data_IF_718955589424
#
_entry.id   IF_718955589424
#
_cell.length_a   1.000
_cell.length_b   1.000
_cell.length_c   1.000
_cell.angle_alpha   90.00
_cell.angle_beta   90.00
_cell.angle_gamma   90.00
#
_symmetry.space_group_name_H-M   'P 1'
#
loop_
_entity.id
_entity.type
_entity.pdbx_description
1 polymer ?
#
# COMPACT_ATOMS: atom_id res chain seq x y z
N UNK A 1 -9.93 0.99 28.40
CA UNK A 1 -8.45 1.45 28.20
C UNK A 1 -7.44 0.73 27.31
N UNK A 2 -7.26 -0.63 26.56
CA UNK A 2 -6.41 -0.63 25.81
C UNK A 2 -6.58 0.03 24.40
N UNK A 3 -7.86 -0.11 23.75
CA UNK A 3 -8.35 1.24 22.63
C UNK A 3 -7.94 2.43 22.50
N UNK A 4 -8.61 3.02 23.99
CA UNK A 4 -8.13 4.83 23.49
C UNK A 4 -7.01 5.22 24.09
N UNK A 5 -6.11 3.92 24.89
CA UNK A 5 -5.01 4.84 25.60
C UNK A 5 -3.46 4.30 25.33
N UNK A 6 -4.15 2.56 25.22
CA UNK A 6 -2.52 1.72 24.98
C UNK A 6 -2.20 1.40 23.38
N UNK A 7 -3.02 1.43 22.65
CA UNK A 7 -2.82 1.61 21.14
C UNK A 7 -2.15 3.07 20.81
N UNK A 8 -2.79 4.31 20.83
CA UNK A 8 -2.56 4.97 20.44
C UNK A 8 -1.04 5.59 20.51
N UNK A 9 -1.08 4.83 22.29
CA UNK A 9 0.42 5.03 22.66
C UNK A 9 1.54 4.38 22.30
N UNK A 10 1.27 3.56 22.09
CA UNK A 10 2.14 2.66 21.40
C UNK A 10 2.48 2.96 19.44
N UNK A 11 1.12 3.71 18.85
CA UNK A 11 1.14 3.63 17.69
C UNK A 11 2.10 5.16 17.86
N UNK A 12 1.96 5.82 18.71
CA UNK A 12 2.79 7.49 18.56
C UNK A 12 4.68 6.79 19.12
N UNK A 13 4.72 5.98 19.29
CA UNK A 13 6.40 5.43 19.59
C UNK A 13 6.50 4.65 18.36
N UNK A 14 5.60 3.72 17.75
CA UNK A 14 6.18 3.34 16.66
C UNK A 14 6.60 4.35 15.24
N UNK A 15 5.47 5.80 14.94
CA UNK A 15 6.27 7.15 14.08
C UNK A 15 7.24 7.02 14.39
N UNK A 16 8.45 7.20 15.37
CA UNK A 16 9.61 7.65 15.57
C UNK A 16 10.70 6.31 14.87
N UNK A 17 9.82 5.33 14.82
CA UNK A 17 10.57 4.34 14.22
C UNK A 17 10.13 3.95 12.77
N UNK A 18 9.43 4.34 12.26
CA UNK A 18 9.58 4.91 11.00
C UNK A 18 10.44 5.61 10.32
N UNK A 19 10.94 4.99 9.24
CA UNK A 19 11.81 5.81 8.45
C UNK A 19 11.07 6.72 7.23
N UNK A 20 11.65 8.18 7.27
CA UNK A 20 10.95 8.65 6.47
C UNK A 20 12.01 9.15 5.69
N UNK A 21 11.69 9.14 4.20
CA UNK A 21 12.80 9.09 3.08
C UNK A 21 13.26 10.82 2.92
N UNK A 22 12.12 11.32 1.89
CA UNK A 22 11.89 12.99 1.90
C UNK A 22 11.17 13.87 2.66
N UNK A 23 11.25 15.10 2.63
CA UNK A 23 9.70 16.19 3.01
C UNK A 23 9.21 16.09 1.79
N UNK A 24 8.30 16.14 1.98
CA UNK A 24 6.71 15.67 1.56
C UNK A 24 6.62 17.30 0.72
N UNK A 25 6.28 18.08 -0.31
CA UNK A 25 6.66 19.23 -0.53
C UNK A 25 5.56 19.75 -1.43
N UNK A 26 4.89 18.43 -1.85
CA UNK A 26 3.71 18.89 -2.90
C UNK A 26 2.56 19.34 -2.28
N UNK A 27 1.96 20.00 -2.24
CA UNK A 27 0.74 20.73 -2.24
C UNK A 27 -0.52 19.53 -1.69
N UNK A 28 -0.80 19.01 -2.84
CA UNK A 28 -1.74 18.73 -3.23
C UNK A 28 -1.78 17.06 -2.10
N UNK A 29 -0.63 16.85 -1.98
CA UNK A 29 -0.01 15.57 -1.28
C UNK A 29 -0.40 15.96 0.30
N UNK A 30 0.35 17.02 0.57
CA UNK A 30 0.36 17.58 2.02
C UNK A 30 -0.99 18.18 2.80
N UNK A 31 -1.81 18.31 1.60
CA UNK A 31 -3.67 18.10 2.54
C UNK A 31 -3.37 16.69 2.41
N UNK A 32 -3.83 15.91 1.50
CA UNK A 32 -4.43 14.09 1.74
C UNK A 32 -3.35 13.91 3.02
N UNK A 33 -1.67 14.29 3.02
CA UNK A 33 -1.30 13.49 3.99
C UNK A 33 -2.20 14.09 5.36
N UNK A 34 -2.25 15.08 5.92
CA UNK A 34 -2.82 15.97 7.03
C UNK A 34 -3.99 15.50 7.28
N UNK A 35 -5.18 15.11 6.35
CA UNK A 35 -6.20 14.11 6.65
C UNK A 35 -6.24 12.66 7.07
N UNK A 36 -5.02 12.33 6.37
CA UNK A 36 -5.25 10.85 7.21
C UNK A 36 -4.19 10.60 8.06
N UNK A 37 -3.68 11.96 8.78
CA UNK A 37 -2.58 11.95 9.91
C UNK A 37 -3.73 12.29 10.86
N UNK A 38 -4.75 13.07 10.74
CA UNK A 38 -5.83 13.16 11.69
C UNK A 38 -6.56 11.93 12.20
N UNK A 39 -7.05 11.04 10.93
CA UNK A 39 -8.05 10.07 10.80
C UNK A 39 -7.56 9.21 9.92
N UNK A 40 -6.69 8.01 10.63
CA UNK A 40 -6.16 7.06 9.90
C UNK A 40 -7.56 5.98 9.84
N UNK A 41 -7.59 5.68 8.24
CA UNK A 41 -9.00 4.75 7.45
C UNK A 41 -8.23 3.85 6.98
N UNK A 42 -8.72 2.80 6.47
CA UNK A 42 -9.86 2.18 7.98
C UNK A 42 -9.20 1.72 8.85
N UNK A 43 -9.73 2.02 10.27
CA UNK A 43 -9.19 1.50 11.25
C UNK A 43 -9.56 -0.12 11.82
N UNK A 44 -9.61 -1.32 10.75
CA UNK A 44 -10.05 -2.05 10.63
C UNK A 44 -9.26 -2.79 12.11
N UNK A 45 -10.03 -3.98 12.66
CA UNK A 45 -10.05 -4.53 14.21
C UNK A 45 -9.76 -6.20 13.57
N UNK A 46 -10.32 -6.62 12.80
CA UNK A 46 -10.12 -7.83 12.41
C UNK A 46 -9.73 -8.12 11.05
N UNK A 47 -9.63 -9.16 10.94
CA UNK A 47 -8.24 -10.21 10.14
C UNK A 47 -8.70 -11.79 9.89
N UNK A 48 -9.86 -12.16 8.20
CA UNK A 48 -9.53 -13.21 8.39
C UNK A 48 -8.48 -13.84 8.23
N UNK A 49 -8.48 -15.41 8.54
CA UNK A 49 -7.05 -15.91 8.52
C UNK A 49 -7.54 -16.30 6.30
N UNK A 50 -6.00 -16.00 6.08
CA UNK A 50 -5.92 -16.32 4.66
C UNK A 50 -4.96 -16.82 4.47
N UNK A 51 -5.25 -18.04 3.57
CA UNK A 51 -4.09 -19.21 3.30
C UNK A 51 -2.88 -18.50 2.20
N UNK A 52 -1.98 -18.72 2.48
CA UNK A 52 -0.89 -18.41 1.71
C UNK A 52 -0.72 -18.87 -0.02
N UNK A 53 -0.89 -18.52 -0.63
CA UNK A 53 -1.13 -18.72 -1.65
C UNK A 53 0.36 -18.01 -2.80
N UNK A 54 0.45 -19.20 -3.48
CA UNK A 54 1.52 -18.80 -4.46
C UNK A 54 0.56 -17.49 -5.66
N UNK A 55 1.67 -16.55 -5.48
CA UNK A 55 1.81 -15.31 -6.46
C UNK A 55 0.93 -15.71 -7.57
N UNK A 56 1.47 -16.51 -8.17
CA UNK A 56 0.95 -16.94 -9.89
C UNK A 56 -0.74 -17.63 -9.87
N UNK A 57 -0.85 -18.50 -9.11
CA UNK A 57 -1.93 -19.20 -8.83
C UNK A 57 -3.39 -17.89 -8.35
N UNK A 58 -2.74 -16.67 -7.41
CA UNK A 58 -3.74 -15.90 -7.18
C UNK A 58 -3.56 -14.85 -8.04
N UNK A 59 -2.77 -14.67 -9.09
CA UNK A 59 -2.83 -13.75 -10.10
C UNK A 59 -4.05 -14.29 -11.03
N UNK A 60 -3.47 -15.92 -11.65
CA UNK A 60 -4.54 -16.32 -12.35
C UNK A 60 -5.61 -16.55 -12.41
N UNK A 61 -6.31 -16.63 -10.79
CA UNK A 61 -7.30 -16.49 -10.40
C UNK A 61 -8.34 -15.11 -10.47
N UNK A 62 -7.33 -13.91 -10.51
CA UNK A 62 -8.20 -13.02 -10.67
C UNK A 62 -7.96 -12.73 -11.97
N UNK A 63 -7.07 -12.83 -12.88
CA UNK A 63 -7.39 -12.53 -14.54
C UNK A 63 -7.75 -13.37 -15.43
N UNK A 64 -9.09 -14.18 -14.65
CA UNK A 64 -9.64 -15.14 -15.80
C UNK A 64 -10.59 -14.04 -16.74
N UNK A 65 -10.74 -14.42 -17.80
CA UNK A 65 -11.06 -16.09 -18.47
C UNK A 65 -8.77 -16.39 -19.02
N UNK A 66 -8.18 -15.32 -18.77
CA UNK A 66 -6.77 -14.83 -19.15
C UNK A 66 -6.14 -15.63 -18.13
N UNK A 67 -4.53 -16.04 -18.40
CA UNK A 67 -3.82 -16.90 -18.11
C UNK A 67 -2.28 -16.75 -18.14
N UNK A 68 -1.56 -16.37 -16.99
CA UNK A 68 -0.13 -16.17 -17.41
C UNK A 68 0.96 -17.58 -16.95
N UNK A 69 1.38 -17.79 -17.60
CA UNK A 69 2.78 -19.10 -17.82
C UNK A 69 4.07 -18.23 -17.47
N UNK A 70 4.39 -18.33 -16.48
CA UNK A 70 5.53 -17.31 -16.19
C UNK A 70 6.01 -17.80 -14.89
N UNK A 71 6.96 -19.17 -15.29
CA UNK A 71 7.55 -20.62 -14.63
C UNK A 71 8.99 -19.78 -14.00
N UNK A 72 8.88 -19.83 -11.98
CA UNK A 72 10.05 -19.49 -11.49
C UNK A 72 10.35 -17.80 -11.18
N UNK A 73 9.38 -17.15 -11.73
CA UNK A 73 9.81 -15.58 -11.67
C UNK A 73 9.67 -15.24 -10.29
N UNK A 74 8.60 -15.18 -10.28
CA UNK A 74 7.45 -14.30 -8.42
C UNK A 74 8.26 -15.26 -7.01
N UNK A 75 8.97 -16.59 -7.36
CA UNK A 75 9.40 -17.54 -6.00
C UNK A 75 9.50 -16.62 -4.91
N UNK A 76 9.86 -15.51 -4.71
CA UNK A 76 10.48 -14.32 -3.68
C UNK A 76 10.05 -12.87 -4.23
N UNK A 77 8.76 -12.43 -4.39
CA UNK A 77 8.25 -11.14 -4.99
C UNK A 77 9.33 -9.95 -4.37
N UNK A 78 9.98 -9.16 -4.57
CA UNK A 78 9.71 -8.09 -4.21
C UNK A 78 8.28 -7.20 -4.94
N UNK A 79 7.55 -6.51 -3.45
CA UNK A 79 6.18 -6.07 -3.52
C UNK A 79 6.68 -4.73 -3.41
N UNK A 80 6.21 -3.55 -4.03
CA UNK A 80 5.53 -2.23 -3.00
C UNK A 80 4.19 -2.23 -3.15
N UNK A 81 4.12 -1.58 -1.88
CA UNK A 81 2.53 -1.30 -1.58
C UNK A 81 2.67 0.30 -1.82
N UNK A 82 2.04 0.93 -2.75
CA UNK A 82 2.22 2.34 -2.90
C UNK A 82 0.81 2.54 -1.82
N UNK A 83 0.79 3.68 -1.05
CA UNK A 83 -0.47 4.51 -0.42
C UNK A 83 -1.20 3.26 0.01
N UNK A 84 -0.32 2.54 1.68
CA UNK A 84 -0.82 1.31 1.91
C UNK A 84 -1.85 1.88 3.15
N UNK A 85 -2.11 3.01 3.66
CA UNK A 85 -2.98 3.60 4.66
C UNK A 85 -2.35 2.30 5.90
N UNK A 86 -3.85 2.51 6.51
CA UNK A 86 -3.27 1.59 7.61
C UNK A 86 -3.41 -0.33 7.44
N UNK A 87 -2.28 -0.63 6.45
CA UNK A 87 -2.18 -1.71 5.73
C UNK A 87 -2.94 -2.94 5.34
N UNK A 88 -4.30 -2.72 5.12
CA UNK A 88 -5.31 -3.89 4.99
C UNK A 88 -4.37 -4.29 3.57
N UNK A 89 -4.22 -3.61 2.89
CA UNK A 89 -3.32 -4.49 1.15
C UNK A 89 -1.99 -4.92 1.68
N UNK A 90 -1.81 -4.76 2.44
CA UNK A 90 -0.25 -5.30 2.93
C UNK A 90 -0.39 -7.04 3.70
N UNK A 91 -1.28 -7.14 4.34
CA UNK A 91 -2.03 -8.44 5.20
C UNK A 91 -2.27 -8.97 3.93
N UNK A 92 -2.91 -8.58 2.63
CA UNK A 92 -3.20 -9.38 1.08
C UNK A 92 -2.13 -9.84 0.38
N UNK A 93 -0.68 -9.23 0.59
CA UNK A 93 0.41 -9.18 -0.30
C UNK A 93 0.75 -10.45 0.30
N UNK A 94 0.70 -10.06 1.48
CA UNK A 94 1.67 -11.37 2.78
C UNK A 94 1.47 -12.70 2.62
N UNK A 95 -0.19 -12.32 2.10
CA UNK A 95 -0.26 -13.98 1.81
C UNK A 95 0.70 -14.78 0.26
N UNK A 96 1.22 -13.63 -0.43
CA UNK A 96 2.42 -14.08 -1.27
C UNK A 96 3.31 -14.87 -0.71
N UNK A 97 3.33 -15.81 -0.63
CA UNK A 97 4.81 -16.87 -0.08
C UNK A 97 5.99 -16.17 -0.34
N UNK A 98 6.60 -16.15 0.70
CA UNK A 98 8.14 -15.51 0.68
C UNK A 98 8.40 -14.17 -0.24
N UNK A 99 7.42 -13.77 -0.03
CA UNK A 99 7.63 -12.18 -0.56
C UNK A 99 8.49 -11.07 0.18
N UNK A 100 9.36 -10.49 -0.32
CA UNK A 100 9.57 -9.14 0.64
C UNK A 100 8.68 -7.88 0.03
N UNK A 101 8.08 -7.26 1.45
CA UNK A 101 7.07 -5.89 0.96
C UNK A 101 7.80 -4.84 1.60
N UNK A 102 7.72 -3.85 0.60
CA UNK A 102 7.83 -2.24 1.12
C UNK A 102 6.65 -2.02 0.76
N UNK A 103 5.92 -0.95 1.71
CA UNK A 103 4.76 -0.72 2.05
C UNK A 103 5.07 0.58 2.22
N UNK A 104 4.49 1.66 1.43
CA UNK A 104 4.65 3.73 1.70
C UNK A 104 3.06 4.33 2.14
N UNK A 105 3.57 5.28 2.70
CA UNK A 105 1.83 6.12 2.59
C UNK A 105 2.34 7.28 3.13
N UNK A 106 2.03 8.42 3.11
CA UNK A 106 2.00 10.14 3.33
C UNK A 106 1.85 10.23 5.02
N UNK A 107 0.85 9.43 5.60
CA UNK A 107 0.32 9.41 6.71
C UNK A 107 1.22 8.69 7.81
N UNK A 108 1.86 8.95 8.68
CA UNK A 108 2.68 8.78 9.32
C UNK A 108 2.03 7.75 10.59
N UNK A 109 0.60 8.47 10.80
CA UNK A 109 -0.51 7.98 11.90
C UNK A 109 -0.72 6.61 11.39
N UNK A 110 -0.70 6.35 9.88
CA UNK A 110 -1.75 5.51 9.01
C UNK A 110 -0.54 4.21 9.19
N UNK A 111 0.64 4.58 8.94
CA UNK A 111 2.07 3.61 8.89
C UNK A 111 2.06 2.86 10.09
N UNK A 112 2.28 4.13 11.34
CA UNK A 112 1.89 3.22 12.53
C UNK A 112 1.11 2.09 13.06
N UNK A 113 -0.40 2.63 12.42
CA UNK A 113 -0.96 1.88 13.15
C UNK A 113 -1.16 0.61 11.96
N UNK A 114 -0.64 0.85 10.80
CA UNK A 114 -0.36 -0.72 10.21
C UNK A 114 0.54 -1.46 10.66
N UNK A 115 1.90 -0.86 11.36
CA UNK A 115 3.01 -1.48 11.76
C UNK A 115 2.46 -2.28 12.81
N UNK A 116 1.33 -1.56 13.92
CA UNK A 116 1.00 -2.13 15.45
C UNK A 116 -0.26 -3.20 14.86
N UNK A 117 -0.55 -3.27 13.99
CA UNK A 117 -1.31 -4.62 13.41
C UNK A 117 -0.81 -5.85 12.62
N UNK A 118 0.24 -5.51 12.26
CA UNK A 118 1.36 -6.65 11.72
C UNK A 118 2.11 -6.64 12.13
N UNK A 119 2.59 -6.17 13.46
CA UNK A 119 3.19 -6.67 14.94
C UNK A 119 2.41 -7.74 15.57
N UNK A 120 1.34 -7.66 15.67
CA UNK A 120 0.33 -7.97 16.07
C UNK A 120 0.02 -9.56 15.75
N UNK A 121 -0.25 -9.16 14.37
CA UNK A 121 -0.14 -10.73 13.71
C UNK A 121 1.32 -11.46 13.03
N UNK A 122 2.33 -11.14 14.27
CA UNK A 122 3.77 -11.07 13.95
C UNK A 122 4.20 -11.35 12.30
N UNK A 123 4.14 -10.11 11.64
CA UNK A 123 4.67 -10.64 10.21
C UNK A 123 5.84 -9.40 10.18
N UNK A 124 7.02 -9.64 9.68
CA UNK A 124 8.02 -9.34 9.52
C UNK A 124 9.30 -8.83 8.54
N UNK A 125 8.25 -9.60 7.18
CA UNK A 125 9.09 -9.64 5.70
C UNK A 125 8.40 -8.00 5.62
N UNK A 126 8.28 -7.17 6.55
CA UNK A 126 7.87 -5.68 5.61
C UNK A 126 8.47 -4.74 6.24
N UNK A 127 9.18 -3.75 5.41
CA UNK A 127 9.35 -2.57 5.42
C UNK A 127 8.45 -1.51 5.49
N UNK A 128 7.83 -0.46 6.32
CA UNK A 128 7.27 0.73 5.89
C UNK A 128 8.23 1.93 5.99
N UNK A 129 7.73 2.74 4.76
CA UNK A 129 8.38 3.85 4.45
C UNK A 129 6.96 4.72 4.30
N UNK A 130 7.73 6.08 5.03
CA UNK A 130 7.34 7.67 4.83
C UNK A 130 7.34 8.20 3.67
N UNK A 131 7.09 8.09 2.90
CA UNK A 131 7.30 9.12 1.52
C UNK A 131 6.06 9.05 0.38
N UNK A 132 6.41 10.21 0.00
CA UNK A 132 5.21 10.51 -1.35
C UNK A 132 5.48 9.45 -2.32
N UNK A 133 4.77 8.63 -3.07
CA UNK A 133 4.97 8.46 -4.55
C UNK A 133 5.53 9.19 -5.46
N UNK A 134 5.17 10.35 -5.34
CA UNK A 134 6.37 10.87 -6.70
C UNK A 134 7.71 11.56 -6.09
N UNK A 135 8.25 10.82 -4.87
CA UNK A 135 9.75 10.84 -4.57
C UNK A 135 10.14 9.22 -4.54
N UNK A 136 9.39 8.36 -4.94
CA UNK A 136 9.74 6.93 -4.95
C UNK A 136 10.62 6.88 -6.49
N UNK A 137 10.37 7.50 -7.07
CA UNK A 137 12.05 7.02 -8.09
C UNK A 137 13.26 6.72 -7.75
N UNK A 138 13.52 7.77 -6.81
CA UNK A 138 15.01 8.07 -5.71
C UNK A 138 15.17 6.90 -5.33
N UNK A 139 13.87 5.72 -5.02
CA UNK A 139 14.76 4.71 -4.37
C UNK A 139 15.45 3.60 -4.89
N UNK A 140 15.93 3.89 -5.96
CA UNK A 140 16.79 3.16 -6.67
C UNK A 140 16.65 1.83 -6.66
N UNK A 141 15.45 1.17 -6.74
CA UNK A 141 15.00 -0.25 -6.82
C UNK A 141 13.70 -0.69 -7.61
N UNK A 142 13.35 -1.81 -7.86
CA UNK A 142 12.55 -2.16 -8.57
C UNK A 142 12.31 -3.20 -8.13
N UNK A 143 10.50 -3.28 -8.54
CA UNK A 143 9.42 -4.45 -7.56
C UNK A 143 8.93 -5.37 -8.87
N UNK A 144 8.75 -6.44 -8.62
CA UNK A 144 7.67 -7.58 -9.51
C UNK A 144 6.77 -7.21 -9.30
N UNK A 145 6.40 -6.94 -8.39
CA UNK A 145 5.01 -6.63 -7.97
C UNK A 145 4.71 -4.80 -7.51
N UNK A 146 3.46 -4.37 -8.69
CA UNK A 146 2.71 -3.15 -7.78
C UNK A 146 2.06 -3.03 -7.34
N UNK A 147 1.69 -2.65 -6.14
CA UNK A 147 -0.12 -2.52 -5.95
C UNK A 147 -0.76 -1.15 -5.60
N UNK A 148 -1.55 -0.38 -6.22
CA UNK A 148 -1.78 0.94 -5.76
C UNK A 148 -3.20 0.99 -5.82
N UNK A 149 -4.14 1.21 -4.45
CA UNK A 149 -5.38 0.95 -4.66
C UNK A 149 -5.91 1.81 -3.81
N UNK A 150 -6.62 3.13 -4.35
CA UNK A 150 -7.57 3.69 -4.05
C UNK A 150 -6.50 5.18 -3.74
N UNK A 151 -5.56 5.28 -4.49
CA UNK A 151 -4.53 6.58 -4.16
C UNK A 151 -4.10 7.59 -5.39
N UNK A 152 -4.10 6.96 -6.46
CA UNK A 152 -3.56 8.22 -7.83
C UNK A 152 -4.55 8.55 -8.36
N UNK A 153 -6.62 8.36 -7.93
CA UNK A 153 -6.98 9.51 -7.84
C UNK A 153 -7.31 10.40 -6.71
N UNK A 154 -6.12 10.75 -5.66
CA UNK A 154 -6.10 11.33 -5.03
C UNK A 154 -5.07 12.21 -5.16
N UNK A 155 -4.42 12.03 -6.40
CA UNK A 155 -3.18 13.06 -6.71
C UNK A 155 -3.82 14.15 -7.75
N UNK A 156 -2.74 15.03 -7.77
CA UNK A 156 -2.77 16.20 -8.57
C UNK A 156 -2.84 15.83 -9.49
N UNK A 157 -2.21 15.24 -10.42
CA UNK A 157 -1.52 14.43 -11.59
C UNK A 157 -1.71 12.61 -11.79
N UNK A 158 -2.91 12.20 -11.22
CA UNK A 158 -2.86 10.48 -11.61
C UNK A 158 -1.83 9.99 -12.37
N UNK A 159 -1.66 10.97 -13.29
CA UNK A 159 -0.73 10.02 -14.59
C UNK A 159 0.90 9.89 -14.55
N UNK A 160 1.73 10.98 -13.80
CA UNK A 160 2.72 11.16 -13.03
C UNK A 160 2.67 10.34 -11.87
N UNK A 161 2.08 10.16 -10.97
CA UNK A 161 2.08 9.38 -10.23
C UNK A 161 2.31 7.63 -10.94
N UNK A 162 1.40 7.09 -11.61
CA UNK A 162 1.16 6.11 -12.83
C UNK A 162 2.62 5.87 -13.32
N UNK A 163 3.26 7.08 -14.03
CA UNK A 163 4.52 6.47 -14.77
C UNK A 163 5.58 5.95 -13.86
N UNK A 164 5.60 6.94 -12.62
CA UNK A 164 6.75 6.71 -11.34
C UNK A 164 6.46 5.07 -11.04
N UNK A 165 5.27 4.55 -10.71
CA UNK A 165 5.12 3.25 -10.54
C UNK A 165 5.41 2.31 -11.71
N UNK A 166 4.93 2.75 -12.45
CA UNK A 166 5.12 1.93 -13.85
C UNK A 166 7.43 2.10 -13.98
N UNK A 167 7.41 2.86 -14.42
CA UNK A 167 9.09 3.20 -13.69
C UNK A 167 9.90 2.41 -12.74
N UNK A 168 9.05 2.23 -11.59
CA UNK A 168 9.63 0.68 -10.74
C UNK A 168 9.28 -0.68 -10.88
N UNK A 169 8.46 -0.98 -11.88
CA UNK A 169 8.28 -2.14 -12.02
C UNK A 169 9.69 -2.71 -12.80
N UNK A 170 9.90 -4.03 -12.06
CA UNK A 170 10.68 -5.13 -13.03
C UNK A 170 10.32 -5.69 -14.63
N UNK A 171 11.50 -5.43 -15.76
CA UNK A 171 10.57 -6.23 -16.82
C UNK A 171 9.91 -7.57 -16.55
N UNK A 172 8.84 -6.95 -17.14
CA UNK A 172 7.28 -8.19 -16.63
C UNK A 172 6.96 -8.27 -15.71
N UNK A 173 6.91 -7.22 -14.71
CA UNK A 173 6.08 -6.95 -13.48
C UNK A 173 4.95 -6.96 -13.90
N UNK A 174 3.78 -6.84 -12.64
CA UNK A 174 2.16 -6.56 -12.64
C UNK A 174 1.99 -5.30 -11.58
N UNK A 175 1.60 -4.40 -12.01
CA UNK A 175 0.90 -3.78 -11.39
C UNK A 175 -0.75 -3.88 -11.15
N UNK A 176 -1.12 -3.60 -9.92
CA UNK A 176 -2.66 -3.72 -9.48
C UNK A 176 -2.98 -2.35 -9.46
N UNK A 177 -4.30 -1.68 -10.21
CA UNK A 177 -4.72 -0.56 -9.60
C UNK A 177 -6.00 -0.53 -9.54
N UNK A 178 -6.25 0.13 -7.99
CA UNK A 178 -7.34 0.42 -8.12
C UNK A 178 -7.88 1.86 -8.33
N UNK A 179 -9.25 1.62 -8.60
CA UNK A 179 -9.33 3.48 -9.05
C UNK A 179 -10.77 3.80 -9.07
N UNK A 180 -11.08 4.93 -8.70
CA UNK A 180 -12.77 5.40 -8.78
C UNK A 180 -13.37 5.36 -10.36
N UNK A 181 -14.54 4.72 -10.59
CA UNK A 181 -15.04 5.06 -11.27
C UNK A 181 -15.94 5.87 -11.46
N UNK A 182 -15.74 6.87 -12.57
CA UNK A 182 -16.98 8.17 -12.57
C UNK A 182 -18.09 7.76 -12.66
N UNK A 183 -18.56 7.09 -13.74
CA UNK A 183 -19.47 6.30 -14.68
C UNK A 183 -20.56 5.80 -13.11
N UNK A 184 -19.78 4.74 -12.09
CA UNK A 184 -19.95 4.49 -10.94
C UNK A 184 -20.43 5.67 -10.03
N UNK A 185 -19.77 6.21 -9.95
CA UNK A 185 -20.06 7.37 -9.09
C UNK A 185 -20.45 8.61 -9.25
N UNK A 186 -21.12 8.85 -10.43
CA UNK A 186 -22.21 9.75 -10.88
C UNK A 186 -23.46 10.32 -10.21
N UNK A 187 -24.21 8.81 -9.30
CA UNK A 187 -24.88 9.33 -8.55
C UNK A 187 -24.41 10.09 -7.02
N UNK A 188 -23.64 9.79 -6.65
CA UNK A 188 -22.62 10.29 -5.47
C UNK A 188 -22.36 11.82 -5.61
N UNK A 189 -21.44 12.44 -7.32
CA UNK A 189 -20.94 13.51 -7.95
C UNK A 189 -22.74 14.55 -7.39
N UNK A 190 -23.73 13.92 -8.07
CA UNK A 190 -24.77 14.79 -8.31
C UNK A 190 -25.57 14.95 -6.34
N UNK A 191 -25.68 14.17 -5.38
CA UNK A 191 -25.60 14.23 -4.54
C UNK A 191 -24.85 15.39 -3.60
N UNK A 192 -23.42 15.51 -4.12
CA UNK A 192 -22.71 16.93 -3.15
C UNK A 192 -22.93 18.09 -4.26
#
# INVERSE_FOLDING_TARGET
ITMQIKEPLKEKELMNAIKSFEKISDNTSMMIRDQYEENPYPRWRYNYPTSSLNFLIRLNDQIKPNKIDIKNKFNKPNILIAGCGTGKHVLIANDYSKANILANDLSLSSLAYARRKLDELRLKNIQFLHADILQLKKLNRKFGVIECMGVLHHMKDPLKGLEILVDLLEPNGFLFLGLYSEIARQNIIRAR
#
